data_IF_690367413758
#
_entry.id   IF_690367413758
#
_cell.length_a   1.000
_cell.length_b   1.000
_cell.length_c   1.000
_cell.angle_alpha   90.00
_cell.angle_beta   90.00
_cell.angle_gamma   90.00
#
_symmetry.space_group_name_H-M   'P 1'
#
loop_
_entity.id
_entity.type
_entity.pdbx_description
1 polymer ?
#
# COMPACT_ATOMS: atom_id res chain seq x y z
N UNK A 1 27.83 -15.12 15.67
CA UNK A 1 26.39 -15.10 16.42
C UNK A 1 26.19 -13.31 16.15
N UNK A 2 25.62 -13.07 15.70
CA UNK A 2 24.93 -11.22 15.35
C UNK A 2 24.18 -11.15 16.47
N UNK A 3 24.50 -10.60 17.38
CA UNK A 3 23.31 -10.14 18.23
C UNK A 3 22.04 -9.12 17.13
N UNK A 4 20.97 -9.42 16.72
CA UNK A 4 20.19 -8.37 15.99
C UNK A 4 19.70 -7.74 17.43
N UNK A 5 20.14 -5.92 17.52
CA UNK A 5 19.25 -5.49 18.21
C UNK A 5 18.52 -5.27 17.71
N UNK A 6 17.25 -5.90 18.29
CA UNK A 6 15.70 -5.40 18.33
C UNK A 6 15.15 -4.24 18.41
N UNK A 7 15.52 -3.69 16.96
CA UNK A 7 14.18 -2.34 17.04
C UNK A 7 13.04 -3.48 17.06
N UNK A 8 11.98 -2.99 17.39
CA UNK A 8 10.56 -3.29 16.87
C UNK A 8 10.14 -3.54 15.61
N UNK A 9 10.39 -4.41 15.34
CA UNK A 9 9.62 -4.25 13.42
C UNK A 9 8.45 -3.51 13.93
N UNK A 10 8.99 -2.49 12.98
CA UNK A 10 7.61 -1.27 12.54
C UNK A 10 6.50 -2.29 11.45
N UNK A 11 5.40 -2.41 11.54
CA UNK A 11 4.41 -2.55 10.77
C UNK A 11 3.86 -1.62 10.11
N UNK A 12 4.43 -1.17 8.74
CA UNK A 12 4.15 0.09 7.86
C UNK A 12 2.21 -0.03 7.49
N UNK A 13 1.55 0.42 7.77
CA UNK A 13 0.07 0.35 6.50
C UNK A 13 -0.34 1.54 5.88
N UNK A 14 -0.34 1.85 4.48
CA UNK A 14 -1.13 2.88 4.15
C UNK A 14 0.03 4.19 4.64
N UNK A 15 1.30 4.49 5.29
CA UNK A 15 1.90 5.22 5.61
C UNK A 15 1.91 5.58 6.76
N UNK A 16 1.06 4.64 7.81
CA UNK A 16 1.11 4.75 9.22
C UNK A 16 1.76 3.83 9.97
N UNK A 17 2.81 4.09 11.35
CA UNK A 17 3.46 3.18 11.84
C UNK A 17 2.15 2.76 12.58
N UNK A 18 2.34 1.11 13.15
CA UNK A 18 1.41 0.56 13.00
C UNK A 18 2.34 -0.45 14.32
N UNK A 19 2.16 -0.35 15.96
CA UNK A 19 3.09 -1.04 16.92
C UNK A 19 2.70 -2.97 16.49
N UNK A 20 3.43 -3.36 16.73
CA UNK A 20 3.54 -4.48 16.37
C UNK A 20 5.05 -5.28 16.54
N UNK A 21 4.68 -7.04 17.06
CA UNK A 21 5.94 -7.48 17.15
C UNK A 21 6.83 -7.87 15.59
N UNK A 22 6.13 -8.37 15.00
CA UNK A 22 6.02 -8.44 13.39
C UNK A 22 5.99 -7.47 12.65
N UNK A 23 7.26 -7.20 11.21
CA UNK A 23 6.95 -6.09 10.36
C UNK A 23 6.72 -7.27 8.87
N UNK A 24 6.46 -6.32 8.11
CA UNK A 24 6.40 -7.34 6.65
C UNK A 24 7.67 -7.16 6.21
N UNK A 25 8.17 -8.48 5.76
CA UNK A 25 9.82 -8.20 4.56
C UNK A 25 9.29 -8.36 3.36
N UNK A 26 10.00 -7.27 2.77
CA UNK A 26 10.37 -6.62 1.68
C UNK A 26 11.20 -6.11 0.86
N UNK A 27 11.55 -5.61 -0.07
CA UNK A 27 12.61 -4.88 -0.64
C UNK A 27 12.67 -3.21 -0.47
N UNK A 28 11.29 -2.91 -0.11
CA UNK A 28 10.86 -1.46 0.32
C UNK A 28 10.32 -1.32 1.92
N UNK A 29 9.83 -0.59 2.12
CA UNK A 29 9.37 -0.30 3.70
C UNK A 29 8.30 -1.61 3.93
N UNK A 30 8.18 -2.20 3.28
CA UNK A 30 7.26 -3.59 3.10
C UNK A 30 5.38 -2.96 2.82
N UNK A 31 5.19 -1.89 3.03
CA UNK A 31 3.99 -1.29 2.85
C UNK A 31 2.86 -2.09 1.73
N UNK A 32 2.41 -3.22 2.02
CA UNK A 32 1.29 -4.03 0.99
C UNK A 32 0.23 -3.32 0.80
N UNK A 33 -0.49 -2.28 1.69
CA UNK A 33 -1.16 -1.24 1.10
C UNK A 33 -1.46 -0.13 0.07
N UNK A 34 0.32 0.31 0.01
CA UNK A 34 0.50 1.17 -0.29
C UNK A 34 0.81 0.67 -1.92
N UNK A 35 1.49 -0.44 -1.73
CA UNK A 35 1.59 -0.83 -3.05
C UNK A 35 1.15 -1.85 -3.92
N UNK A 36 -0.33 -2.19 -3.54
CA UNK A 36 -1.69 -2.90 -3.65
C UNK A 36 -2.30 -1.71 -4.56
N UNK A 37 -2.44 -0.39 -3.66
CA UNK A 37 -2.98 0.84 -4.55
C UNK A 37 -2.31 1.31 -5.55
N UNK A 38 -1.10 1.40 -5.29
CA UNK A 38 -0.15 1.89 -6.89
C UNK A 38 -0.60 0.67 -8.00
N UNK A 39 -0.60 -0.41 -7.85
CA UNK A 39 -1.06 -1.67 -9.00
C UNK A 39 -2.40 -1.25 -8.88
N UNK A 40 -3.15 -1.09 -8.51
CA UNK A 40 -4.54 -1.25 -8.80
C UNK A 40 -4.49 -0.24 -9.45
N UNK A 41 -3.88 1.36 -9.15
CA UNK A 41 -4.11 2.65 -9.99
C UNK A 41 -3.44 2.50 -11.58
N UNK A 42 -1.95 1.91 -11.73
CA UNK A 42 -1.36 1.34 -12.83
C UNK A 42 -2.24 0.48 -13.46
N UNK A 43 -2.90 -0.38 -12.88
CA UNK A 43 -3.98 -1.36 -13.66
C UNK A 43 -5.15 -0.54 -14.27
N UNK A 44 -5.71 0.11 -13.79
CA UNK A 44 -6.80 1.31 -14.05
C UNK A 44 -6.52 1.89 -15.61
N UNK A 45 -5.28 2.33 -15.50
CA UNK A 45 -4.76 2.73 -16.71
C UNK A 45 -4.17 2.23 -17.73
N UNK A 46 -3.67 0.92 -17.54
CA UNK A 46 -2.83 -0.12 -18.54
C UNK A 46 -1.75 0.59 -18.53
N UNK A 47 -0.90 0.99 -16.92
CA UNK A 47 0.50 1.22 -17.13
C UNK A 47 1.26 0.32 -16.59
N UNK A 48 1.10 -1.07 -16.65
CA UNK A 48 1.80 -1.78 -15.81
C UNK A 48 1.78 -2.22 -14.85
N UNK A 49 2.94 -2.31 -13.57
CA UNK A 49 2.70 -2.31 -12.33
C UNK A 49 4.07 -1.84 -11.75
N UNK A 50 4.49 -1.69 -10.16
CA UNK A 50 5.57 -1.15 -9.64
C UNK A 50 6.62 -2.28 -9.86
N UNK A 51 6.44 -3.32 -10.05
CA UNK A 51 7.71 -4.04 -10.18
C UNK A 51 8.90 -3.75 -11.52
N UNK A 52 7.69 -2.91 -13.06
CA UNK A 52 8.37 -2.66 -13.87
C UNK A 52 8.74 -1.16 -13.83
N UNK A 53 8.14 -0.33 -12.66
CA UNK A 53 8.30 1.12 -12.62
C UNK A 53 9.89 1.18 -11.98
N UNK A 54 9.83 0.34 -10.76
CA UNK A 54 11.19 -0.33 -9.63
C UNK A 54 11.91 -1.52 -9.48
N UNK A 55 12.64 -1.84 -10.66
CA UNK A 55 13.12 -2.78 -10.99
C UNK A 55 13.74 -3.21 -9.48
N UNK A 56 13.37 -4.70 -8.74
CA UNK A 56 14.13 -5.00 -7.32
C UNK A 56 15.97 -4.70 -7.42
N UNK A 57 16.42 -4.87 -8.89
CA UNK A 57 17.80 -4.89 -9.35
C UNK A 57 18.28 -3.04 -9.05
N UNK A 58 17.60 -2.46 -9.02
CA UNK A 58 17.94 -1.03 -9.09
C UNK A 58 18.36 -0.95 -7.77
N UNK A 59 20.00 -0.21 -7.29
CA UNK A 59 20.35 -0.25 -5.61
C UNK A 59 19.80 1.20 -5.11
N UNK A 60 19.05 2.03 -5.84
CA UNK A 60 18.41 3.02 -5.11
C UNK A 60 16.80 2.39 -4.17
N UNK A 61 16.37 1.14 -4.47
CA UNK A 61 15.07 1.12 -4.21
C UNK A 61 14.87 -0.07 -3.34
N UNK A 62 16.10 -0.35 -2.54
CA UNK A 62 16.49 -0.94 -1.37
C UNK A 62 16.03 -0.21 -0.09
N UNK A 63 14.81 -0.49 0.75
CA UNK A 63 14.37 0.06 1.48
C UNK A 63 13.80 1.66 1.11
N UNK A 64 12.88 1.53 0.13
CA UNK A 64 12.72 3.44 -0.87
C UNK A 64 10.97 3.24 0.60
N UNK A 65 11.01 4.22 0.51
CA UNK A 65 10.03 4.77 1.07
C UNK A 65 8.34 4.55 0.18
N UNK A 66 7.65 3.78 0.15
CA UNK A 66 6.22 3.43 -0.38
C UNK A 66 5.59 4.60 -0.73
N UNK A 67 6.09 6.33 -0.43
CA UNK A 67 5.36 7.33 -0.20
C UNK A 67 5.82 7.72 -1.99
N UNK A 68 7.33 7.37 -2.24
CA UNK A 68 8.21 8.05 -3.24
C UNK A 68 7.31 7.17 -4.45
N UNK A 69 7.08 5.92 -4.27
CA UNK A 69 6.27 4.97 -5.40
C UNK A 69 4.83 5.58 -5.47
N UNK A 70 4.08 5.73 -4.32
CA UNK A 70 2.95 6.63 -4.97
C UNK A 70 2.88 8.23 -5.19
N UNK A 71 4.22 8.65 -4.78
CA UNK A 71 3.98 9.99 -5.60
C UNK A 71 4.62 10.08 -7.18
N UNK A 72 5.13 8.88 -7.68
CA UNK A 72 5.72 8.83 -8.96
C UNK A 72 4.45 8.00 -9.97
N UNK A 73 3.76 7.04 -8.95
CA UNK A 73 2.28 6.88 -10.02
C UNK A 73 1.57 7.81 -10.34
N UNK A 74 1.40 8.48 -9.03
CA UNK A 74 0.41 9.91 -9.58
C UNK A 74 0.88 10.75 -10.61
N UNK A 75 2.04 11.03 -10.37
CA UNK A 75 2.78 11.91 -11.54
C UNK A 75 2.37 11.45 -13.37
N UNK A 76 2.98 9.83 -13.26
CA UNK A 76 2.61 8.98 -14.55
C UNK A 76 1.18 8.94 -14.66
N UNK A 77 -0.17 9.13 -14.06
CA UNK A 77 -1.54 9.37 -14.46
C UNK A 77 -1.90 10.44 -14.56
N UNK A 78 -1.28 11.63 -14.07
CA UNK A 78 -1.72 13.11 -14.57
C UNK A 78 -0.81 13.15 -15.77
N UNK A 79 0.19 12.67 -16.26
CA UNK A 79 0.73 12.65 -17.38
C UNK A 79 -0.09 12.03 -19.05
N UNK A 80 -0.81 10.90 -18.37
CA UNK A 80 -1.53 10.32 -19.18
C UNK A 80 -2.99 10.94 -19.11
N UNK A 81 -3.28 12.17 -18.55
CA UNK A 81 -4.23 13.23 -18.55
C UNK A 81 -5.35 12.34 -17.66
N UNK A 82 -4.99 11.39 -16.19
CA UNK A 82 -5.63 11.01 -15.58
C UNK A 82 -6.16 11.80 -14.02
N UNK A 83 -7.01 11.18 -13.53
CA UNK A 83 -6.99 11.81 -12.05
C UNK A 83 -8.31 10.55 -11.49
N UNK A 84 -7.29 10.27 -10.28
CA UNK A 84 -7.83 9.36 -9.01
C UNK A 84 -9.60 9.92 -8.57
N UNK A 85 -10.78 8.94 -8.80
CA UNK A 85 -11.77 9.44 -8.38
C UNK A 85 -12.35 8.39 -7.15
N UNK A 86 -11.63 7.32 -6.91
CA UNK A 86 -11.51 6.34 -5.70
C UNK A 86 -11.09 5.34 -5.43
N UNK A 87 -10.73 5.15 -3.99
CA UNK A 87 -10.15 3.78 -3.76
C UNK A 87 -10.82 3.05 -2.60
N UNK A 88 -10.74 1.73 -3.39
CA UNK A 88 -10.86 0.55 -2.10
C UNK A 88 -10.43 -0.66 -1.48
N UNK A 89 -9.38 -0.95 -0.74
CA UNK A 89 -8.69 -1.55 -0.17
C UNK A 89 -9.10 -1.96 1.02
N UNK A 90 -8.65 -3.48 0.80
CA UNK A 90 -8.85 -4.66 1.74
C UNK A 90 -7.84 -4.72 2.18
N UNK A 91 -7.07 -5.16 3.86
CA UNK A 91 -5.94 -5.57 3.91
C UNK A 91 -6.86 -7.27 4.79
N UNK A 92 -5.92 -7.64 4.54
CA UNK A 92 -6.43 -9.36 4.84
C UNK A 92 -5.01 -9.50 6.48
N UNK A 93 -5.37 -9.64 7.29
CA UNK A 93 -4.45 -10.10 8.50
C UNK A 93 -4.96 -10.35 9.24
N UNK A 94 -4.50 -11.11 10.15
CA UNK A 94 -4.77 -11.89 11.26
C UNK A 94 -4.26 -11.28 12.73
N UNK A 95 -3.20 -10.16 12.58
CA UNK A 95 -2.62 -9.52 13.43
C UNK A 95 -1.77 -8.48 13.10
N UNK A 96 -1.41 -7.06 13.64
CA UNK A 96 -2.48 -7.06 14.61
C UNK A 96 -3.85 -6.25 14.31
N UNK A 97 -5.01 -6.09 15.33
CA UNK A 97 -6.08 -6.05 14.93
C UNK A 97 -6.01 -4.02 14.49
N UNK A 98 -6.30 -3.91 13.17
CA UNK A 98 -5.77 -3.22 12.50
C UNK A 98 -7.57 -2.05 12.55
N UNK A 99 -8.47 -2.12 12.90
CA UNK A 99 -9.63 -1.24 13.08
C UNK A 99 -9.46 -0.55 14.13
N UNK A 100 -8.77 -0.11 14.89
CA UNK A 100 -8.66 1.22 15.75
C UNK A 100 -7.61 1.73 15.25
N UNK A 101 -7.12 1.85 13.45
CA UNK A 101 -5.93 2.38 13.10
C UNK A 101 -7.14 2.95 11.91
N UNK A 102 -8.07 2.74 11.25
CA UNK A 102 -8.74 2.99 10.54
C UNK A 102 -8.70 4.25 10.28
N UNK A 103 -9.11 5.33 10.80
CA UNK A 103 -9.53 6.87 10.40
C UNK A 103 -7.66 7.43 10.21
N UNK A 104 -6.62 7.19 10.65
CA UNK A 104 -5.22 7.38 10.57
C UNK A 104 -4.79 6.71 9.56
N UNK A 105 -5.06 5.75 8.83
CA UNK A 105 -5.01 5.05 7.44
C UNK A 105 -5.67 5.64 6.29
N UNK A 106 -7.12 5.86 6.57
CA UNK A 106 -7.76 6.42 5.71
C UNK A 106 -7.29 8.21 5.37
N UNK A 107 -6.80 8.81 6.36
CA UNK A 107 -6.97 10.32 6.22
C UNK A 107 -5.39 10.04 5.74
N UNK A 108 -4.02 9.06 5.81
CA UNK A 108 -3.25 9.22 5.30
C UNK A 108 -3.29 8.54 4.00
N UNK A 109 -3.77 7.75 3.41
CA UNK A 109 -3.94 7.22 2.32
C UNK A 109 -4.54 8.67 1.39
N UNK A 110 -5.43 8.99 1.80
CA UNK A 110 -6.29 10.21 1.54
C UNK A 110 -4.78 11.23 1.11
N UNK A 111 -4.41 11.56 1.57
CA UNK A 111 -3.32 12.88 1.72
C UNK A 111 -2.10 11.85 0.60
N UNK A 112 -1.45 11.04 1.15
CA UNK A 112 -1.06 10.73 -0.29
C UNK A 112 -0.88 10.26 -1.34
N UNK A 113 -2.76 9.82 -2.39
CA UNK A 113 -2.69 9.69 -3.27
C UNK A 113 -3.97 11.16 -3.41
N UNK A 114 -3.46 12.45 -2.99
CA UNK A 114 -4.31 13.18 -3.23
C UNK A 114 -5.49 13.74 -3.68
N UNK A 115 -6.18 12.91 -2.47
CA UNK A 115 -7.91 12.61 -2.77
C UNK A 115 -8.64 13.26 -0.82
N UNK A 116 -9.82 13.35 -1.65
CA UNK A 116 -10.49 13.51 -0.16
C UNK A 116 -10.98 11.88 0.44
N UNK A 117 -10.95 11.96 1.90
CA UNK A 117 -11.20 11.04 2.84
C UNK A 117 -12.39 10.39 2.41
N UNK A 118 -13.61 10.93 1.66
CA UNK A 118 -14.94 10.56 1.78
C UNK A 118 -14.64 9.43 0.25
N UNK A 119 -13.70 9.54 -0.43
CA UNK A 119 -13.74 9.08 -1.77
C UNK A 119 -12.33 7.63 -1.74
N UNK A 120 -11.84 7.36 -0.29
CA UNK A 120 -11.20 6.43 -0.03
C UNK A 120 -12.00 5.51 0.81
N UNK A 121 -11.72 4.55 0.83
CA UNK A 121 -12.32 2.75 1.30
C UNK A 121 -11.13 2.22 1.89
N UNK A 122 -11.38 2.20 3.15
CA UNK A 122 -9.87 0.98 3.88
C UNK A 122 -10.75 0.37 4.72
N UNK A 123 -10.70 -1.02 4.69
CA UNK A 123 -11.01 -2.53 5.62
C UNK A 123 -10.18 -3.16 5.87
N UNK A 124 -10.08 -3.77 6.93
CA UNK A 124 -9.61 -5.28 7.47
C UNK A 124 -10.24 -6.24 7.51
N UNK A 125 -9.84 -7.56 7.05
CA UNK A 125 -10.33 -9.04 7.39
C UNK A 125 -9.22 -9.83 8.03
N UNK A 126 -9.91 -10.88 9.15
CA UNK A 126 -9.17 -11.66 9.07
C UNK A 126 -8.97 -12.63 8.26
N UNK A 127 -8.16 -13.99 8.63
CA UNK A 127 -8.40 -15.23 7.80
C UNK A 127 -8.80 -16.27 8.87
N UNK A 128 -9.76 -16.14 9.66
CA UNK A 128 -10.36 -16.81 11.02
C UNK A 128 -9.01 -17.85 11.64
N UNK A 129 -8.13 -17.33 11.84
CA UNK A 129 -6.93 -18.70 12.43
C UNK A 129 -6.50 -19.81 11.16
N UNK A 130 -6.92 -19.54 9.78
CA UNK A 130 -7.10 -20.72 8.81
C UNK A 130 -5.89 -20.16 7.84
N UNK A 131 -4.76 -20.99 7.24
CA UNK A 131 -3.69 -20.90 7.01
C UNK A 131 -2.45 -19.93 6.87
N UNK A 132 -1.60 -19.44 6.27
CA UNK A 132 -0.36 -19.04 6.75
C UNK A 132 -0.79 -17.44 7.17
N UNK A 133 -2.16 -16.65 6.48
CA UNK A 133 -2.12 -15.45 6.61
C UNK A 133 -3.10 -15.93 8.19
N UNK A 134 -3.89 -16.80 8.79
CA UNK A 134 -4.63 -16.95 9.57
C UNK A 134 -3.33 -16.82 10.83
N UNK A 135 -2.25 -17.93 10.94
CA UNK A 135 -1.31 -18.22 11.24
C UNK A 135 -0.19 -17.20 11.91
N UNK A 136 -0.44 -16.00 11.27
CA UNK A 136 -0.36 -14.39 11.36
C UNK A 136 1.20 -14.69 10.81
N UNK A 137 1.49 -15.20 9.46
CA UNK A 137 3.11 -15.51 8.69
C UNK A 137 3.14 -14.53 7.43
N UNK A 138 1.34 -14.21 6.94
CA UNK A 138 1.64 -13.50 6.54
C UNK A 138 0.32 -12.84 5.79
N UNK A 139 0.64 -11.45 5.00
CA UNK A 139 -0.44 -10.69 4.83
C UNK A 139 -0.93 -10.82 3.64
N UNK A 140 -2.25 -10.20 2.69
CA UNK A 140 -2.44 -9.74 1.99
C UNK A 140 -3.26 -8.87 1.60
N UNK A 141 -3.55 -7.97 0.56
CA UNK A 141 -4.02 -6.57 0.47
C UNK A 141 -4.73 -6.41 -1.16
N UNK A 142 -6.15 -6.12 -1.04
CA UNK A 142 -6.91 -5.77 -2.82
C UNK A 142 -6.89 -4.78 -2.19
N UNK A 143 -7.03 -4.13 -3.79
CA UNK A 143 -6.89 -2.58 -3.83
C UNK A 143 -7.94 -2.26 -5.38
N UNK A 144 -8.66 -1.45 -5.77
CA UNK A 144 -9.63 -1.17 -6.40
C UNK A 144 -9.44 0.14 -6.68
N UNK A 145 -9.14 0.26 -7.78
CA UNK A 145 -8.94 2.13 -8.40
C UNK A 145 -10.14 2.27 -9.38
N UNK A 146 -10.94 3.63 -9.25
CA UNK A 146 -11.58 4.24 -10.11
C UNK A 146 -10.19 5.57 -10.90
N UNK A 147 -10.07 5.69 -11.77
CA UNK A 147 -9.63 6.51 -12.80
C UNK A 147 -10.62 7.51 -13.64
N UNK A 148 -10.74 8.21 -13.92
CA UNK A 148 -10.91 9.36 -14.64
C UNK A 148 -9.88 9.97 -15.46
N UNK A 149 -10.41 9.19 -16.79
CA UNK A 149 -9.64 9.82 -17.84
C UNK A 149 -10.00 11.23 -18.77
N UNK A 150 -9.78 12.24 -19.26
CA UNK A 150 -10.08 13.17 -19.67
C UNK A 150 -10.15 12.82 -21.22
N UNK A 151 -11.32 13.11 -21.87
CA UNK A 151 -11.21 13.06 -23.00
C UNK A 151 -10.40 14.04 -24.11
N UNK A 152 -9.08 13.36 -25.07
CA UNK A 152 -8.61 14.00 -25.86
C UNK A 152 -8.89 15.14 -26.25
N UNK A 153 -8.79 16.40 -26.07
CA UNK A 153 -9.25 17.70 -26.98
C UNK A 153 -8.50 18.21 -28.31
#
# INVERSE_FOLDING_TARGET
TGVQTCALPILIIGGVEIPHSKGFLGHSDGDVVLHAACDAILGAMCLGEIGLLFPPTDPPIKGIDSRKIAARVLELVRKHGGQLAHLDITLVTQEPKISPHYPAVRASLARIFEMDEKDVSFKSKSHEHVGEIGRGEAAMCHAVATVLIGEEK
#
